data_IF_736390029299
#
_entry.id   IF_736390029299
#
_cell.length_a   1.000
_cell.length_b   1.000
_cell.length_c   1.000
_cell.angle_alpha   90.00
_cell.angle_beta   90.00
_cell.angle_gamma   90.00
#
_symmetry.space_group_name_H-M   'P 1'
#
loop_
_entity.id
_entity.type
_entity.pdbx_description
1 polymer ?
#
# COMPACT_ATOMS: atom_id res chain seq x y z
N UNK A 1 7.48 -18.29 -3.07
CA UNK A 1 6.91 -17.29 -1.85
C UNK A 1 6.64 -15.99 -3.18
N UNK A 2 5.44 -15.50 -2.57
CA UNK A 2 4.77 -14.18 -3.67
C UNK A 2 6.13 -13.32 -4.02
N UNK A 3 7.41 -12.95 -3.28
CA UNK A 3 8.48 -12.21 -3.56
C UNK A 3 8.91 -12.80 -5.17
N UNK A 4 8.56 -14.30 -5.17
CA UNK A 4 9.57 -14.68 -6.75
C UNK A 4 8.39 -14.16 -7.69
N UNK A 5 7.04 -13.95 -7.58
CA UNK A 5 6.27 -13.66 -8.37
C UNK A 5 6.77 -12.36 -9.36
N UNK A 6 7.40 -11.21 -8.44
CA UNK A 6 7.65 -9.77 -8.66
C UNK A 6 9.02 -9.98 -9.85
N UNK A 7 9.01 -9.57 -10.99
CA UNK A 7 9.96 -9.03 -11.50
C UNK A 7 10.38 -7.74 -11.55
N UNK A 8 11.65 -7.42 -12.07
CA UNK A 8 12.11 -5.78 -12.08
C UNK A 8 11.69 -5.23 -12.88
N UNK A 9 11.22 -5.26 -13.87
CA UNK A 9 10.48 -4.66 -14.98
C UNK A 9 9.00 -4.41 -14.80
N UNK A 10 8.49 -4.73 -13.29
CA UNK A 10 6.61 -5.02 -13.04
C UNK A 10 6.36 -3.34 -12.58
N UNK A 11 5.32 -3.05 -13.09
CA UNK A 11 4.69 -2.59 -12.54
C UNK A 11 3.53 -2.58 -11.02
N UNK A 12 3.77 -1.93 -10.32
CA UNK A 12 3.09 -2.20 -8.98
C UNK A 12 2.01 -1.38 -8.48
N UNK A 13 0.86 -1.74 -7.89
CA UNK A 13 -0.41 -0.68 -7.97
C UNK A 13 -1.38 -1.59 -6.86
N UNK A 14 -0.90 -0.73 -5.63
CA UNK A 14 -1.61 -1.01 -4.66
C UNK A 14 -3.72 -0.39 -4.98
N UNK A 15 -4.59 -1.62 -4.20
CA UNK A 15 -5.51 -1.13 -4.85
C UNK A 15 -6.12 -1.16 -3.19
N UNK A 16 -7.30 -0.36 -3.29
CA UNK A 16 -8.18 0.02 -1.62
C UNK A 16 -7.17 0.76 -0.70
N UNK A 17 -6.24 1.67 -1.29
CA UNK A 17 -5.59 2.80 -0.35
C UNK A 17 -6.82 3.66 0.16
N UNK A 18 -7.61 3.27 -0.34
CA UNK A 18 -8.48 4.53 0.44
C UNK A 18 -9.20 4.54 1.89
N UNK A 19 -9.24 3.05 1.44
CA UNK A 19 -9.95 1.82 2.66
C UNK A 19 -9.23 0.97 4.04
N UNK A 20 -8.34 2.05 3.98
CA UNK A 20 -6.65 1.60 4.60
C UNK A 20 -7.83 1.54 6.15
N UNK A 21 -7.27 0.37 6.79
CA UNK A 21 -7.65 0.07 8.05
C UNK A 21 -6.89 -0.44 8.99
N UNK A 22 -6.66 -0.30 10.35
CA UNK A 22 -6.04 -1.11 11.44
C UNK A 22 -6.31 -2.59 11.20
N UNK A 23 -5.17 -3.89 10.80
CA UNK A 23 -5.04 -4.86 10.62
C UNK A 23 -5.93 -5.38 9.44
N UNK A 24 -6.42 -4.55 8.15
CA UNK A 24 -6.83 -4.54 6.77
C UNK A 24 -5.85 -5.11 5.86
N UNK A 25 -5.45 -6.11 5.45
CA UNK A 25 -4.83 -6.37 4.60
C UNK A 25 -5.03 -5.49 3.20
N UNK A 26 -3.91 -4.93 2.43
CA UNK A 26 -3.94 -4.22 1.02
C UNK A 26 -3.86 -5.12 0.34
N UNK A 27 -4.27 -4.88 -0.98
CA UNK A 27 -4.33 -5.85 -2.16
C UNK A 27 -3.79 -4.60 -3.54
N UNK A 28 -2.69 -5.28 -3.55
CA UNK A 28 -1.37 -5.48 -4.82
C UNK A 28 -1.54 -6.18 -6.12
N UNK A 29 -1.51 -5.46 -7.52
CA UNK A 29 -1.75 -5.85 -8.49
C UNK A 29 -0.17 -5.70 -8.76
N UNK A 30 -0.08 -7.06 -9.28
CA UNK A 30 1.35 -6.67 -10.47
C UNK A 30 1.12 -6.72 -11.61
N UNK A 31 1.50 -5.72 -12.21
CA UNK A 31 1.23 -5.95 -13.94
C UNK A 31 2.65 -5.85 -14.37
N UNK A 32 2.74 -7.65 -15.28
CA UNK A 32 3.89 -7.56 -16.25
C UNK A 32 3.92 -7.31 -17.20
N UNK A 33 5.36 -6.86 -18.04
CA UNK A 33 5.34 -6.58 -18.78
C UNK A 33 4.81 -6.96 -20.33
N UNK A 34 5.06 -8.48 -20.34
CA UNK A 34 4.06 -8.97 -21.20
C UNK A 34 2.45 -9.18 -20.91
N UNK A 35 1.97 -8.11 -19.95
CA UNK A 35 0.34 -7.69 -20.01
C UNK A 35 -0.01 -8.99 -19.20
N UNK A 36 0.67 -10.03 -18.38
CA UNK A 36 -0.11 -10.94 -17.52
C UNK A 36 -0.15 -9.88 -16.74
N UNK A 37 -1.24 -10.53 -15.26
CA UNK A 37 -1.54 -9.53 -14.12
C UNK A 37 -1.59 -10.22 -12.99
N UNK A 38 -0.71 -10.18 -11.93
CA UNK A 38 -0.79 -11.03 -10.64
C UNK A 38 -1.04 -10.64 -9.32
N UNK A 39 -2.09 -10.75 -8.38
CA UNK A 39 -2.66 -10.15 -7.17
C UNK A 39 -2.04 -10.66 -5.96
N UNK A 40 -1.55 -9.57 -4.87
CA UNK A 40 -1.24 -10.52 -4.39
C UNK A 40 -1.78 -9.41 -3.11
N UNK A 41 -1.64 -10.65 -1.76
CA UNK A 41 -2.12 -9.51 -0.38
C UNK A 41 -1.10 -9.14 0.77
N UNK A 42 -1.35 -8.30 0.71
CA UNK A 42 0.08 -7.46 1.69
C UNK A 42 -0.62 -7.50 3.07
N UNK A 43 -0.14 -7.90 4.25
CA UNK A 43 -0.23 -7.19 5.22
C UNK A 43 0.17 -5.92 6.16
N UNK A 44 -0.17 -5.23 7.09
CA UNK A 44 0.65 -3.54 7.44
C UNK A 44 0.55 -4.16 8.98
N UNK A 45 1.37 -3.20 9.81
CA UNK A 45 1.12 -3.05 10.77
C UNK A 45 0.67 -1.80 11.71
N UNK A 46 -0.01 -0.95 10.54
CA UNK A 46 -0.34 0.68 10.89
C UNK A 46 -1.79 0.43 11.64
N UNK A 47 -1.64 1.43 12.66
CA UNK A 47 -2.42 2.21 13.71
C UNK A 47 -3.41 3.30 13.43
N UNK A 48 -4.54 3.49 13.64
CA UNK A 48 -4.96 4.66 13.85
C UNK A 48 -4.46 6.13 12.83
N UNK A 49 -3.56 6.47 13.93
CA UNK A 49 -2.33 7.16 13.85
C UNK A 49 -1.65 7.04 12.98
N UNK A 50 -0.74 5.82 12.88
CA UNK A 50 -0.06 5.93 11.34
C UNK A 50 -0.63 6.38 9.99
N UNK A 51 -2.06 5.62 9.90
CA UNK A 51 -2.82 5.98 9.14
C UNK A 51 -3.17 7.41 8.60
N UNK A 52 -3.37 8.24 9.83
CA UNK A 52 -3.55 9.50 9.80
C UNK A 52 -2.28 10.27 8.91
N UNK A 53 -1.36 9.94 9.67
CA UNK A 53 0.52 10.56 8.72
C UNK A 53 0.54 10.18 7.82
N UNK A 54 0.15 8.67 7.02
CA UNK A 54 -0.14 8.21 5.52
C UNK A 54 -0.88 9.15 4.95
N UNK A 55 -2.16 9.70 5.56
CA UNK A 55 -3.02 10.45 4.53
C UNK A 55 -2.54 11.69 4.43
N UNK A 56 -1.98 11.92 5.41
CA UNK A 56 -1.36 13.54 5.51
C UNK A 56 0.12 13.75 4.92
N UNK A 57 0.85 12.64 4.36
CA UNK A 57 1.84 12.25 3.69
C UNK A 57 3.36 12.78 4.42
N UNK A 58 2.86 12.69 5.96
CA UNK A 58 4.01 12.58 7.12
C UNK A 58 3.56 12.62 8.25
N UNK A 59 3.85 12.26 9.04
CA UNK A 59 3.73 12.86 10.58
C UNK A 59 3.44 14.20 11.16
N UNK A 60 4.65 14.97 10.50
CA UNK A 60 5.20 16.61 10.77
C UNK A 60 3.92 17.10 9.48
N UNK A 61 3.68 16.64 8.82
CA UNK A 61 2.16 17.01 8.17
C UNK A 61 0.95 17.24 8.67
N UNK A 62 0.56 16.38 9.54
CA UNK A 62 -0.47 15.90 10.36
C UNK A 62 -0.33 16.78 11.62
N UNK A 63 0.85 17.46 12.23
CA UNK A 63 0.80 18.02 13.63
C UNK A 63 0.54 19.31 12.64
N UNK A 64 0.97 19.69 11.50
CA UNK A 64 1.13 20.77 11.14
C UNK A 64 -0.64 21.12 10.65
N UNK A 65 -1.38 20.27 10.05
CA UNK A 65 -2.74 20.49 10.04
C UNK A 65 -3.88 20.63 11.44
N UNK A 66 -3.34 19.97 12.31
CA UNK A 66 -3.99 20.49 13.41
C UNK A 66 -3.90 21.50 14.67
N UNK A 67 -2.47 22.38 14.06
CA UNK A 67 -2.29 23.52 14.96
C UNK A 67 -3.13 24.57 14.04
#
# INVERSE_FOLDING_TARGET
ADYDKIKSDDRISLLGLKDLAPGKPVKCEIKHKDGSKDTITLNHTMNATQLEWFRAGSALNRMAEVK
#
